data_IF_973999484584
#
_entry.id   IF_973999484584
#
_cell.length_a   1.000
_cell.length_b   1.000
_cell.length_c   1.000
_cell.angle_alpha   90.00
_cell.angle_beta   90.00
_cell.angle_gamma   90.00
#
_symmetry.space_group_name_H-M   'P 1'
#
loop_
_entity.id
_entity.type
_entity.pdbx_description
1 polymer ?
#
# COMPACT_ATOMS: atom_id res chain seq x y z
N UNK A 1 -9.39 -12.81 -7.37
CA UNK A 1 -8.56 -12.96 -6.02
C UNK A 1 -9.24 -13.41 -5.25
N UNK A 2 -9.14 -13.84 -4.42
CA UNK A 2 -9.55 -14.16 -3.01
C UNK A 2 -9.30 -12.65 -1.95
N UNK A 3 -7.89 -12.48 -1.58
CA UNK A 3 -7.97 -10.89 -1.48
C UNK A 3 -7.53 -9.69 -2.29
N UNK A 4 -8.12 -8.58 -1.68
CA UNK A 4 -8.29 -7.41 -2.53
C UNK A 4 -7.30 -6.09 -1.52
N UNK A 5 -6.75 -6.26 -0.89
CA UNK A 5 -6.27 -5.82 0.22
C UNK A 5 -5.39 -5.89 1.38
N UNK A 6 -4.29 -5.51 1.05
CA UNK A 6 -2.98 -5.68 1.93
C UNK A 6 -2.86 -4.67 2.92
N UNK A 7 -2.71 -4.77 4.56
CA UNK A 7 -2.93 -3.77 5.60
C UNK A 7 -1.21 -4.19 6.36
N UNK A 8 -0.42 -3.26 6.23
CA UNK A 8 1.06 -3.32 6.72
C UNK A 8 0.93 -2.82 7.73
N UNK A 9 1.60 -3.26 9.11
CA UNK A 9 2.34 -2.43 9.92
C UNK A 9 3.41 -2.27 9.47
N UNK A 10 4.19 -1.02 9.64
CA UNK A 10 5.26 -0.26 9.91
C UNK A 10 6.92 -0.91 9.96
N UNK A 11 6.67 -0.74 11.54
CA UNK A 11 7.89 -0.79 12.54
C UNK A 11 7.99 -2.22 13.01
N UNK A 12 8.97 -3.06 12.93
CA UNK A 12 8.71 -4.42 13.64
C UNK A 12 7.98 -5.16 12.21
N UNK A 13 7.61 -4.76 11.33
CA UNK A 13 6.70 -5.64 10.20
C UNK A 13 7.28 -5.26 8.99
N UNK A 14 7.10 -4.24 8.20
CA UNK A 14 7.67 -3.82 7.24
C UNK A 14 8.94 -3.20 6.67
N UNK A 15 9.55 -3.00 8.07
CA UNK A 15 11.17 -2.39 7.86
C UNK A 15 11.62 -3.47 9.10
N UNK A 16 12.85 -3.46 7.94
CA UNK A 16 14.02 -4.42 9.01
C UNK A 16 14.30 -3.16 9.91
N UNK A 17 15.41 -3.60 11.01
CA UNK A 17 16.25 -3.09 12.17
C UNK A 17 16.75 -2.07 12.06
N UNK A 18 17.35 -1.85 10.78
CA UNK A 18 18.10 -0.51 9.76
C UNK A 18 16.78 0.72 9.03
N UNK A 19 15.91 0.35 9.09
CA UNK A 19 14.78 1.25 9.36
C UNK A 19 14.45 1.12 7.51
N UNK A 20 14.66 -0.05 6.72
CA UNK A 20 14.55 -0.17 5.41
C UNK A 20 13.87 -1.33 5.41
N UNK A 21 12.59 -1.01 3.80
CA UNK A 21 12.51 -1.63 3.08
C UNK A 21 13.50 -2.86 2.17
N UNK A 22 13.44 -3.82 2.50
CA UNK A 22 14.49 -4.74 1.71
C UNK A 22 14.07 -4.85 0.53
N UNK A 23 15.08 -4.83 -0.39
CA UNK A 23 14.83 -5.11 -1.92
C UNK A 23 13.79 -6.38 -2.38
N UNK A 24 13.79 -7.14 -1.60
CA UNK A 24 12.44 -8.41 -2.10
C UNK A 24 11.27 -8.38 -1.74
N UNK A 25 11.24 -7.26 -0.22
CA UNK A 25 9.95 -6.96 0.05
C UNK A 25 9.53 -5.72 -1.00
N UNK A 26 10.02 -5.06 -1.02
CA UNK A 26 9.50 -3.79 -1.98
C UNK A 26 9.36 -4.65 -3.11
N UNK A 27 10.18 -5.39 -4.32
CA UNK A 27 9.59 -6.35 -5.26
C UNK A 27 8.45 -6.69 -4.90
N UNK A 28 8.46 -7.30 -4.17
CA UNK A 28 7.27 -8.20 -3.59
C UNK A 28 5.93 -7.42 -3.60
N UNK A 29 5.51 -6.31 -3.02
CA UNK A 29 4.73 -5.77 -2.93
C UNK A 29 4.45 -4.55 -4.01
N UNK A 30 5.16 -4.56 -5.20
CA UNK A 30 5.41 -4.11 -5.91
C UNK A 30 4.51 -4.77 -7.14
N UNK A 31 4.79 -6.13 -7.12
CA UNK A 31 3.86 -7.31 -8.25
C UNK A 31 2.46 -7.15 -7.33
N UNK A 32 2.64 -7.42 -6.39
CA UNK A 32 0.76 -7.90 -5.56
C UNK A 32 0.01 -6.50 -6.46
N UNK A 33 0.57 -4.94 -6.33
CA UNK A 33 -0.04 -3.97 -6.45
C UNK A 33 -0.48 -4.14 -7.75
N UNK A 34 0.74 -4.04 -9.07
CA UNK A 34 0.86 -4.85 -10.31
C UNK A 34 -1.06 -5.54 -10.20
N UNK A 35 -0.84 -6.57 -9.59
CA UNK A 35 -1.85 -7.27 -9.74
C UNK A 35 -3.48 -7.26 -9.32
N UNK A 36 -3.56 -5.84 -9.49
CA UNK A 36 -5.10 -4.92 -8.67
C UNK A 36 -4.64 -4.79 -7.16
N UNK A 37 -4.33 -5.42 -5.79
CA UNK A 37 -4.39 -5.54 -4.61
C UNK A 37 -3.81 -4.33 -4.05
N UNK A 38 -4.61 -3.67 -3.31
CA UNK A 38 -4.71 -2.41 -2.42
C UNK A 38 -4.19 -2.58 -0.93
N UNK A 39 -2.90 -1.86 -1.38
CA UNK A 39 -2.19 -1.76 0.04
C UNK A 39 -2.18 -0.34 0.62
N UNK A 40 -2.08 -0.60 2.44
CA UNK A 40 -2.50 0.31 3.48
C UNK A 40 -1.24 -0.06 4.08
N UNK A 41 -0.14 1.44 4.28
CA UNK A 41 -0.03 1.01 5.73
C UNK A 41 -0.14 2.02 6.85
N UNK A 42 -0.18 1.17 8.01
CA UNK A 42 -0.79 1.58 9.46
C UNK A 42 0.08 1.28 10.67
N UNK A 43 0.06 2.11 10.65
CA UNK A 43 1.60 2.51 11.78
C UNK A 43 0.59 4.38 12.76
N UNK A 44 1.60 3.96 13.84
CA UNK A 44 1.69 4.96 14.88
C UNK A 44 2.22 6.50 14.42
N UNK A 45 2.89 6.65 13.81
CA UNK A 45 3.80 7.07 13.29
C UNK A 45 2.83 8.43 12.48
N UNK A 46 3.34 9.76 12.73
CA UNK A 46 2.90 10.61 11.73
C UNK A 46 2.73 10.73 10.69
N UNK A 47 1.82 11.25 9.74
CA UNK A 47 1.91 10.85 7.88
C UNK A 47 2.80 11.14 7.36
N UNK A 48 3.41 12.37 8.02
CA UNK A 48 4.73 12.68 6.89
C UNK A 48 5.63 11.90 7.11
N UNK A 49 5.97 10.82 8.59
CA UNK A 49 7.19 10.19 8.33
C UNK A 49 6.72 8.80 8.08
N UNK A 50 5.27 8.16 7.43
CA UNK A 50 4.94 7.47 6.37
C UNK A 50 5.15 7.61 4.97
N UNK A 51 5.07 9.04 4.70
CA UNK A 51 5.34 9.60 3.28
C UNK A 51 6.43 9.29 2.50
N UNK A 52 7.87 9.16 2.82
CA UNK A 52 8.93 8.30 2.10
C UNK A 52 8.40 7.39 1.88
N UNK A 53 7.80 6.25 2.71
CA UNK A 53 7.48 4.84 2.22
C UNK A 53 6.70 4.25 1.46
N UNK A 54 5.56 5.26 1.73
CA UNK A 54 4.49 5.39 0.71
C UNK A 54 4.96 5.35 -0.61
N UNK A 55 6.21 6.52 -0.92
CA UNK A 55 6.91 6.84 -1.81
C UNK A 55 7.51 6.04 -2.78
N UNK A 56 8.35 5.23 -1.72
CA UNK A 56 8.86 4.04 -2.32
C UNK A 56 8.32 2.84 -2.63
N UNK A 57 7.18 2.78 -2.46
CA UNK A 57 6.26 1.99 -2.58
C UNK A 57 5.01 1.98 -3.59
N UNK A 58 5.29 3.02 -4.03
CA UNK A 58 4.29 4.03 -5.26
C UNK A 58 3.29 3.82 -4.80
N UNK A 59 2.29 3.66 -3.71
CA UNK A 59 1.26 3.84 -3.22
C UNK A 59 0.19 4.50 -3.91
N UNK A 60 0.42 5.69 -4.50
CA UNK A 60 0.10 6.91 -5.35
C UNK A 60 -0.41 6.49 -6.55
N UNK A 61 0.29 5.50 -7.38
CA UNK A 61 0.28 5.03 -8.39
C UNK A 61 -1.07 3.98 -9.06
N UNK A 62 -0.73 3.03 -7.55
CA UNK A 62 -1.60 1.86 -7.60
C UNK A 62 -2.89 1.95 -6.05
N UNK A 63 -2.72 3.04 -5.86
CA UNK A 63 -4.66 3.71 -5.60
C UNK A 63 -4.20 3.13 -3.94
N UNK A 64 -3.00 2.94 -3.33
CA UNK A 64 -2.87 2.77 -1.61
C UNK A 64 -3.35 3.88 -1.13
N UNK A 65 -3.14 3.49 0.58
CA UNK A 65 -4.07 4.29 1.44
C UNK A 65 -2.94 4.37 2.79
N UNK A 66 -2.76 5.34 3.33
CA UNK A 66 -1.89 5.65 4.43
C UNK A 66 -2.84 5.93 6.01
N UNK A 67 -2.62 4.74 6.77
CA UNK A 67 -3.91 4.82 8.03
C UNK A 67 -1.94 5.56 9.20
N UNK A 68 -2.40 6.84 9.87
CA UNK A 68 -1.17 7.18 10.71
C UNK A 68 -1.81 7.57 11.78
N UNK A 69 -1.22 8.22 12.99
CA UNK A 69 -1.72 8.35 14.08
C UNK A 69 -2.32 7.23 14.79
N UNK A 70 -1.76 5.81 14.57
CA UNK A 70 -2.56 4.58 14.86
C UNK A 70 -3.88 4.57 14.39
N UNK A 71 -4.58 5.35 13.81
CA UNK A 71 -6.13 5.32 13.46
C UNK A 71 -6.28 6.67 13.11
N UNK A 72 -6.33 7.93 13.49
CA UNK A 72 -6.24 9.07 13.89
C UNK A 72 -6.72 9.67 12.71
N UNK A 73 -5.89 9.26 11.65
CA UNK A 73 -6.19 9.83 10.19
C UNK A 73 -5.91 9.08 8.72
N UNK A 74 -6.93 8.53 8.05
CA UNK A 74 -6.47 7.68 6.88
C UNK A 74 -6.77 8.56 5.46
N UNK A 75 -5.64 8.73 5.00
CA UNK A 75 -5.49 9.22 3.55
C UNK A 75 -5.43 8.60 2.44
N UNK A 76 -5.85 9.01 0.88
CA UNK A 76 -5.26 8.28 -0.21
C UNK A 76 -3.99 8.75 -0.50
N UNK A 77 -3.15 7.84 -1.16
CA UNK A 77 -1.58 8.14 -0.71
C UNK A 77 -1.42 8.58 -2.09
N UNK A 78 -2.82 8.58 -3.58
CA UNK A 78 -2.40 9.59 -4.65
C UNK A 78 -2.40 10.86 -4.63
N UNK A 79 -3.55 11.44 -3.68
CA UNK A 79 -3.67 13.05 -3.77
C UNK A 79 -4.12 13.68 -2.58
N UNK A 80 -3.75 12.92 -1.93
CA UNK A 80 -3.97 13.09 0.01
C UNK A 80 -5.14 13.42 0.55
N UNK A 81 -5.96 13.00 -0.21
CA UNK A 81 -7.59 13.25 0.09
C UNK A 81 -7.46 12.45 1.62
N UNK A 82 -8.43 12.92 2.61
CA UNK A 82 -8.82 12.19 4.00
C UNK A 82 -9.45 12.04 3.94
N UNK A 83 -9.69 10.27 4.11
CA UNK A 83 -10.55 9.74 4.43
C UNK A 83 -11.76 9.96 5.82
N UNK A 84 -10.66 9.73 6.67
CA UNK A 84 -11.47 9.92 7.95
C UNK A 84 -10.24 10.69 8.70
N UNK A 85 -10.70 11.31 9.64
CA UNK A 85 -10.01 12.33 10.38
C UNK A 85 -10.31 12.64 11.58
N UNK A 86 -9.44 11.93 13.01
CA UNK A 86 -10.42 12.60 14.39
C UNK A 86 -8.87 13.26 15.15
N UNK A 87 -9.27 14.79 15.51
CA UNK A 87 -8.64 15.51 16.46
C UNK A 87 -8.68 16.10 17.83
N UNK A 88 -7.60 15.93 18.93
CA UNK A 88 -8.14 16.31 20.01
C UNK A 88 -8.48 18.14 20.03
N UNK A 89 -9.76 17.89 20.94
CA UNK A 89 -9.73 19.16 21.16
C UNK A 89 -8.84 19.99 21.43
N UNK A 90 -8.37 21.29 21.03
CA UNK A 90 -7.07 22.21 21.67
C UNK A 90 -7.97 22.49 22.61
N UNK A 91 -8.91 22.90 23.62
CA UNK A 91 -9.86 23.31 25.08
C UNK A 91 -8.42 22.18 25.59
N UNK A 92 -8.52 21.03 25.53
CA UNK A 92 -7.99 19.53 26.35
C UNK A 92 -5.91 20.27 26.87
N UNK A 93 -5.79 20.69 25.41
CA UNK A 93 -4.04 21.15 25.98
C UNK A 93 -3.69 21.95 27.38
N UNK A 94 -4.22 23.14 27.21
CA UNK A 94 -3.71 23.50 28.70
C UNK A 94 -3.90 22.40 29.74
N UNK A 95 -4.70 21.45 29.78
CA UNK A 95 -4.82 20.76 30.65
C UNK A 95 -3.86 19.44 30.79
N UNK A 96 -3.53 18.97 29.40
CA UNK A 96 -2.69 17.83 29.27
C UNK A 96 -0.81 18.80 29.79
N UNK A 97 -0.99 19.72 29.17
CA UNK A 97 0.24 20.90 29.57
C UNK A 97 0.85 21.26 30.60
N UNK A 98 -0.11 21.27 31.63
CA UNK A 98 -0.44 21.82 33.03
C UNK A 98 -0.26 20.35 33.53
N UNK A 99 -0.75 19.18 33.21
CA UNK A 99 -0.19 17.61 33.97
C UNK A 99 1.07 17.08 33.38
N UNK A 100 1.76 17.46 32.26
CA UNK A 100 2.97 16.77 32.01
C UNK A 100 3.77 17.82 32.87
N UNK A 101 3.92 19.41 32.67
CA UNK A 101 4.77 20.12 33.70
C UNK A 101 4.23 19.90 35.28
N UNK A 102 3.60 19.86 36.02
CA UNK A 102 3.47 19.30 37.52
C UNK A 102 4.13 17.66 37.61
N UNK A 103 4.25 16.60 37.05
CA UNK A 103 4.56 15.83 36.80
C UNK A 103 6.14 15.40 36.19
N UNK A 104 6.58 16.43 35.55
CA UNK A 104 7.92 16.72 35.10
C UNK A 104 8.32 16.23 33.96
N UNK A 105 6.90 15.77 33.02
CA UNK A 105 7.43 15.11 31.84
C UNK A 105 7.48 16.53 31.01
N UNK A 106 7.73 16.17 30.03
CA UNK A 106 8.26 16.46 28.65
C UNK A 106 6.73 16.61 27.39
N UNK A 107 6.29 17.46 26.62
CA UNK A 107 4.99 17.59 25.84
C UNK A 107 5.29 17.63 24.67
N UNK A 108 4.86 16.87 23.19
CA UNK A 108 5.20 17.44 21.98
C UNK A 108 3.37 16.75 21.25
N UNK A 109 3.47 17.64 19.75
CA UNK A 109 2.62 17.33 19.32
C UNK A 109 3.35 17.28 17.74
N UNK A 110 2.22 16.95 16.89
CA UNK A 110 2.96 17.08 15.65
C UNK A 110 1.83 17.43 14.49
N UNK A 111 2.66 18.89 13.65
CA UNK A 111 2.04 19.31 12.37
C UNK A 111 2.41 18.58 11.17
N UNK A 112 1.99 19.36 10.03
CA UNK A 112 1.92 18.59 8.63
C UNK A 112 3.60 18.15 8.65
N UNK A 113 4.54 19.22 8.59
CA UNK A 113 5.81 18.89 8.43
C UNK A 113 6.82 18.70 9.45
N UNK A 114 6.46 19.65 10.62
CA UNK A 114 7.16 19.68 12.00
C UNK A 114 6.70 19.30 13.62
N UNK A 115 7.46 19.27 14.42
CA UNK A 115 7.07 18.19 15.83
C UNK A 115 7.17 19.67 16.57
N UNK A 116 6.39 20.09 17.43
CA UNK A 116 6.46 21.00 18.65
C UNK A 116 6.46 20.37 19.86
N UNK A 117 7.30 20.99 20.59
CA UNK A 117 7.51 19.98 21.63
C UNK A 117 7.59 21.72 23.11
N UNK A 118 7.32 21.18 24.04
CA UNK A 118 7.79 21.79 25.64
C UNK A 118 9.84 22.29 25.28
N UNK A 119 10.03 20.96 25.11
CA UNK A 119 11.47 21.07 25.21
C UNK A 119 12.22 19.91 24.52
N UNK A 120 12.69 20.66 23.72
CA UNK A 120 13.71 20.39 22.78
C UNK A 120 14.93 19.78 22.64
N UNK A 121 15.26 19.20 23.37
CA UNK A 121 16.73 19.07 24.13
C UNK A 121 16.44 17.55 24.65
N UNK A 122 15.64 17.04 24.97
CA UNK A 122 14.66 16.01 25.30
C UNK A 122 14.65 14.54 24.41
N UNK A 123 15.75 13.63 24.50
CA UNK A 123 16.24 13.13 23.78
C UNK A 123 15.56 12.14 23.36
N UNK A 124 14.42 11.79 24.28
CA UNK A 124 13.44 10.93 23.10
C UNK A 124 12.76 11.53 22.25
N UNK A 125 12.26 13.09 22.08
CA UNK A 125 11.70 13.72 21.49
C UNK A 125 12.54 13.88 20.32
N UNK A 126 14.21 14.30 20.62
CA UNK A 126 14.94 14.40 18.85
C UNK A 126 15.22 12.84 18.80
N UNK A 127 14.96 11.77 19.49
CA UNK A 127 14.53 10.48 18.50
C UNK A 127 13.65 10.40 17.58
N UNK A 128 12.47 10.82 18.09
CA UNK A 128 11.40 10.66 17.07
C UNK A 128 11.14 11.75 16.13
N UNK A 129 11.92 12.89 15.94
CA UNK A 129 11.75 13.58 15.25
C UNK A 129 12.95 13.01 13.90
N UNK A 130 14.08 12.49 14.13
CA UNK A 130 15.12 12.16 13.67
C UNK A 130 13.96 10.84 12.60
N UNK A 131 13.41 10.15 13.50
CA UNK A 131 12.52 9.06 13.18
C UNK A 131 11.42 9.15 12.32
N UNK A 132 11.04 10.33 11.94
CA UNK A 132 9.80 10.98 11.22
C UNK A 132 10.26 11.98 10.22
N UNK A 133 11.64 12.20 10.17
CA UNK A 133 12.11 13.05 9.53
C UNK A 133 11.75 14.32 9.74
N UNK A 134 11.52 15.09 10.52
CA UNK A 134 10.25 15.88 11.09
C UNK A 134 11.23 17.48 11.76
N UNK A 135 11.11 17.97 11.48
CA UNK A 135 11.71 19.59 12.05
C UNK A 135 11.02 19.89 13.28
N UNK A 136 11.76 19.91 14.27
CA UNK A 136 11.65 19.94 15.85
C UNK A 136 11.22 21.50 16.06
N UNK A 137 10.73 21.88 16.82
CA UNK A 137 10.00 23.62 17.15
C UNK A 137 9.93 23.68 18.76
N UNK A 138 10.52 24.06 19.64
CA UNK A 138 10.43 24.74 20.67
C UNK A 138 9.54 25.78 20.94
N UNK A 139 8.36 25.20 22.37
CA UNK A 139 7.32 26.27 22.58
C UNK A 139 6.88 26.06 23.89
N UNK A 140 7.89 26.88 24.98
CA UNK A 140 7.93 26.17 26.35
C UNK A 140 6.82 26.84 26.92
N UNK A 141 5.70 27.65 25.79
CA UNK A 141 4.57 27.63 26.50
C UNK A 141 3.52 26.89 25.37
N UNK A 142 3.58 25.78 25.39
CA UNK A 142 3.00 25.08 24.74
C UNK A 142 1.47 24.92 24.07
N UNK A 143 0.57 24.75 25.31
CA UNK A 143 -0.36 25.06 24.58
C UNK A 143 -0.97 26.30 23.91
N UNK A 144 -0.22 27.62 24.05
CA UNK A 144 -0.91 28.70 23.62
C UNK A 144 -0.16 28.87 22.05
N UNK A 145 1.10 27.74 21.85
CA UNK A 145 1.50 27.84 20.63
C UNK A 145 0.82 26.46 19.54
N UNK A 146 0.35 25.70 20.18
CA UNK A 146 -0.67 25.22 19.04
C UNK A 146 -1.91 25.35 19.45
N UNK A 147 -2.42 26.44 18.50
CA UNK A 147 -3.52 27.09 18.52
C UNK A 147 -4.31 26.16 17.66
N UNK A 148 -4.12 24.66 17.17
CA UNK A 148 -5.07 24.15 15.97
C UNK A 148 -5.13 22.79 16.67
N UNK A 149 -5.89 21.87 16.10
CA UNK A 149 -6.63 20.45 16.80
C UNK A 149 -5.78 19.47 16.09
N UNK A 150 -4.74 19.29 17.04
CA UNK A 150 -4.18 18.12 17.07
C UNK A 150 -4.34 16.51 16.75
N UNK A 151 -3.78 15.81 15.69
CA UNK A 151 -4.42 14.18 15.73
C UNK A 151 -3.58 13.40 16.85
N UNK A 152 -2.94 13.65 17.70
CA UNK A 152 -1.96 12.90 18.38
C UNK A 152 -1.18 13.98 19.21
N UNK A 153 -1.62 14.07 21.23
CA UNK A 153 -0.25 14.66 21.58
C UNK A 153 0.77 13.34 22.82
N UNK A 154 1.55 13.87 22.84
CA UNK A 154 2.41 13.02 23.63
C UNK A 154 3.12 13.10 24.74
N UNK A 155 3.23 12.66 25.76
CA UNK A 155 4.12 12.92 27.27
C UNK A 155 5.16 12.00 26.98
N UNK A 156 6.41 12.65 27.65
CA UNK A 156 7.85 12.26 27.55
C UNK A 156 8.41 12.28 28.84
N UNK A 157 8.58 11.19 29.80
CA UNK A 157 9.76 10.89 30.63
C UNK A 157 10.27 9.36 30.74
N UNK A 158 11.54 9.34 31.51
CA UNK A 158 12.17 8.19 31.73
C UNK A 158 11.78 7.70 33.00
N UNK A 159 10.69 8.74 34.39
CA UNK A 159 10.07 7.74 34.78
C UNK A 159 9.01 6.86 34.81
N UNK A 160 9.32 5.65 34.77
CA UNK A 160 8.28 4.64 33.56
C UNK A 160 6.99 4.77 35.15
N UNK A 161 6.89 4.66 35.76
CA UNK A 161 6.45 4.17 37.49
C UNK A 161 5.37 6.03 37.23
N UNK A 162 5.75 6.93 36.74
CA UNK A 162 4.99 8.16 37.03
C UNK A 162 4.00 8.19 35.69
N UNK A 163 4.78 7.45 34.61
CA UNK A 163 4.23 7.36 33.28
C UNK A 163 2.45 6.45 33.61
N UNK A 164 3.19 5.55 34.14
CA UNK A 164 2.15 4.38 34.29
C UNK A 164 1.11 4.88 35.10
N UNK A 165 1.43 5.61 36.18
CA UNK A 165 0.28 6.18 37.32
C UNK A 165 -0.69 6.76 36.58
N UNK A 166 -0.05 8.24 35.32
CA UNK A 166 -0.99 9.38 34.86
C UNK A 166 -1.54 7.93 34.18
N UNK A 167 -1.20 7.22 33.10
CA UNK A 167 -1.72 6.40 32.55
C UNK A 167 -2.95 5.80 33.14
N UNK A 168 -2.99 5.72 34.28
CA UNK A 168 -4.03 5.05 34.92
C UNK A 168 -4.97 6.12 35.45
N UNK A 169 -4.48 6.92 35.78
CA UNK A 169 -5.42 8.37 36.25
C UNK A 169 -6.19 8.40 35.45
N UNK A 170 -5.54 8.96 33.80
CA UNK A 170 -6.17 9.11 32.65
C UNK A 170 -7.07 8.50 31.69
N UNK A 171 -6.99 7.45 32.20
CA UNK A 171 -7.67 6.00 31.41
C UNK A 171 -9.39 6.40 32.23
N UNK A 172 -8.96 6.59 33.43
CA UNK A 172 -10.06 6.58 34.13
C UNK A 172 -10.87 8.00 34.17
N UNK A 173 -10.13 9.41 34.22
CA UNK A 173 -10.42 10.67 34.22
C UNK A 173 -11.55 11.02 32.59
N UNK A 174 -10.19 10.61 31.97
CA UNK A 174 -10.51 11.19 30.52
C UNK A 174 -11.47 10.22 29.58
N UNK A 175 -12.06 9.42 30.12
CA UNK A 175 -12.77 7.47 29.58
C UNK A 175 -13.92 8.85 28.41
N UNK A 176 -13.98 8.47 27.71
CA UNK A 176 -15.15 8.75 26.78
C UNK A 176 -14.87 10.22 26.09
N UNK A 177 -13.64 10.49 26.31
CA UNK A 177 -13.31 12.02 25.60
C UNK A 177 -11.74 11.79 25.01
N UNK A 178 -10.72 11.00 25.75
CA UNK A 178 -9.48 10.82 24.86
C UNK A 178 -8.73 8.99 25.30
N UNK A 179 -8.47 8.87 24.09
CA UNK A 179 -7.71 7.80 24.55
C UNK A 179 -6.14 7.79 24.71
N UNK A 180 -5.95 7.15 25.96
CA UNK A 180 -4.72 7.02 26.61
C UNK A 180 -3.64 5.65 27.49
N UNK A 181 -2.78 5.49 26.44
CA UNK A 181 -1.53 4.44 26.61
C UNK A 181 -0.38 4.92 26.29
N UNK A 182 0.22 3.64 26.37
CA UNK A 182 2.10 3.62 26.98
C UNK A 182 2.48 2.91 25.13
N UNK A 183 3.43 3.36 24.06
CA UNK A 183 3.50 2.79 23.44
C UNK A 183 4.92 2.03 23.18
N UNK A 184 5.68 2.98 24.34
CA UNK A 184 7.18 2.30 24.75
C UNK A 184 7.28 2.87 26.09
N UNK A 185 8.00 2.64 27.07
CA UNK A 185 8.48 2.66 28.45
C UNK A 185 8.43 4.51 29.11
N UNK A 186 8.91 4.95 28.07
CA UNK A 186 9.02 6.80 27.73
C UNK A 186 7.63 7.07 27.15
N UNK A 187 6.92 6.85 26.27
CA UNK A 187 6.27 7.67 25.62
C UNK A 187 4.80 7.01 26.46
N UNK A 188 4.08 8.14 26.75
CA UNK A 188 2.27 8.16 26.45
C UNK A 188 2.05 9.15 26.08
N UNK A 189 0.74 8.22 25.14
CA UNK A 189 0.31 8.49 24.18
C UNK A 189 -0.94 9.26 24.51
N UNK A 190 -1.26 10.66 23.96
CA UNK A 190 -3.19 10.93 24.07
C UNK A 190 -3.65 10.81 22.79
N UNK A 191 -4.78 10.02 22.52
CA UNK A 191 -5.60 10.57 21.20
C UNK A 191 -6.79 10.72 21.52
N UNK A 192 -7.98 11.31 20.40
CA UNK A 192 -9.45 11.26 20.42
C UNK A 192 -9.74 9.94 20.80
N UNK A 193 -11.09 9.86 21.68
CA UNK A 193 -11.72 8.60 21.67
C UNK A 193 -11.91 7.83 20.58
N UNK A 194 -11.77 6.31 20.91
CA UNK A 194 -12.27 5.61 20.14
C UNK A 194 -11.36 5.32 18.67
N UNK A 195 -10.35 5.62 18.52
CA UNK A 195 -9.27 5.48 17.95
C UNK A 195 -8.36 4.25 18.05
N UNK A 196 -8.79 3.32 17.43
CA UNK A 196 -7.30 1.82 16.98
C UNK A 196 -7.69 1.89 15.48
N UNK A 197 -6.36 1.16 14.72
CA UNK A 197 -6.06 0.81 13.70
C UNK A 197 -7.61 -0.29 13.01
N UNK A 198 -7.80 -0.93 13.78
CA UNK A 198 -8.98 -1.79 13.17
C UNK A 198 -10.31 -1.16 13.01
N UNK A 199 -10.80 0.01 13.50
CA UNK A 199 -12.21 0.43 13.88
C UNK A 199 -11.80 1.59 12.43
N UNK A 200 -10.44 1.89 11.93
CA UNK A 200 -9.94 2.96 10.78
C UNK A 200 -9.79 2.10 9.70
N UNK A 201 -9.57 1.02 10.22
CA UNK A 201 -9.70 -0.08 8.71
C UNK A 201 -10.85 -0.47 8.07
N UNK A 202 -11.64 -0.99 9.10
CA UNK A 202 -13.14 -0.63 8.92
C UNK A 202 -13.99 0.38 7.95
N UNK A 203 -13.99 1.33 8.92
CA UNK A 203 -14.47 2.79 7.93
C UNK A 203 -13.89 3.13 6.50
N UNK A 204 -12.23 2.61 5.86
CA UNK A 204 -11.45 2.43 4.93
C UNK A 204 -12.42 1.31 3.99
N UNK A 205 -12.68 0.16 4.62
CA UNK A 205 -13.26 -0.93 3.77
C UNK A 205 -14.74 -0.40 3.38
N UNK A 206 -15.29 0.22 4.56
CA UNK A 206 -16.58 0.53 3.67
C UNK A 206 -16.71 1.36 2.69
N UNK A 207 -15.59 2.57 2.34
CA UNK A 207 -15.13 3.57 1.59
C UNK A 207 -14.86 2.68 0.16
N UNK A 208 -14.13 1.23 0.42
CA UNK A 208 -13.89 0.85 -0.59
C UNK A 208 -14.69 -0.81 -1.30
N UNK A 209 -16.13 -0.80 -0.85
CA UNK A 209 -16.56 -1.65 -0.96
C UNK A 209 -16.18 -3.23 -0.66
N UNK A 210 -15.04 -3.65 0.20
CA UNK A 210 -14.18 -4.72 0.56
C UNK A 210 -14.50 -5.27 1.69
N UNK A 211 -15.13 -6.38 2.00
CA UNK A 211 -15.14 -7.09 3.30
C UNK A 211 -13.73 -7.34 3.93
N UNK A 212 -13.64 -7.82 5.24
CA UNK A 212 -12.96 -8.31 6.20
C UNK A 212 -12.47 -9.82 5.52
N UNK A 213 -13.12 -10.61 4.97
CA UNK A 213 -12.90 -11.68 4.36
C UNK A 213 -12.21 -11.61 3.08
N UNK A 214 -11.73 -10.46 2.27
CA UNK A 214 -10.97 -10.28 1.40
C UNK A 214 -9.90 -9.23 1.65
N UNK A 215 -9.34 -9.27 2.96
CA UNK A 215 -8.07 -8.66 3.50
C UNK A 215 -7.01 -9.36 3.94
N UNK A 216 -6.01 -9.03 3.63
CA UNK A 216 -4.42 -9.76 4.89
C UNK A 216 -4.08 -8.29 5.55
N UNK A 217 -4.10 -8.87 6.60
CA UNK A 217 -3.49 -7.63 7.57
C UNK A 217 -1.82 -8.57 8.24
N UNK A 218 -0.73 -8.30 8.15
CA UNK A 218 0.35 -8.44 8.64
C UNK A 218 0.69 -7.39 9.54
N UNK A 219 0.98 -7.87 10.87
CA UNK A 219 1.84 -7.13 12.14
C UNK A 219 2.25 -8.00 12.95
N UNK A 220 3.20 -7.29 13.89
CA UNK A 220 3.81 -7.64 15.14
C UNK A 220 3.72 -7.16 16.49
N UNK A 221 3.03 -5.88 16.18
CA UNK A 221 2.61 -5.41 17.95
C UNK A 221 1.38 -5.81 18.07
N UNK A 222 1.09 -5.42 19.89
CA UNK A 222 -0.24 -5.53 20.77
C UNK A 222 -1.31 -4.55 19.86
N UNK A 223 -0.49 -3.52 19.41
CA UNK A 223 -1.49 -2.48 18.76
C UNK A 223 -2.14 -3.08 17.63
N UNK A 224 -1.59 -4.34 16.88
CA UNK A 224 -1.71 -4.80 15.97
C UNK A 224 -2.65 -5.42 15.98
N UNK A 225 -3.08 -6.71 16.98
CA UNK A 225 -4.02 -7.77 17.33
C UNK A 225 -5.31 -7.74 16.90
N UNK A 226 -5.55 -6.46 17.12
CA UNK A 226 -7.12 -6.31 16.56
C UNK A 226 -7.09 -6.12 15.32
N UNK A 227 -6.67 -5.79 14.34
CA UNK A 227 -6.71 -5.88 12.85
C UNK A 227 -6.58 -7.11 12.36
N UNK A 228 -5.29 -7.58 13.11
CA UNK A 228 -5.03 -9.02 12.48
C UNK A 228 -6.41 -10.25 12.48
N UNK A 229 -7.15 -9.89 14.04
CA UNK A 229 -8.30 -10.94 14.30
C UNK A 229 -9.34 -10.30 13.61
N UNK A 230 -9.41 -9.03 13.29
CA UNK A 230 -10.10 -8.50 11.89
C UNK A 230 -10.37 -9.18 10.66
N UNK A 231 -8.97 -9.26 10.36
CA UNK A 231 -8.89 -9.35 8.72
C UNK A 231 -9.49 -11.22 8.17
N UNK A 232 -9.95 -11.57 7.13
CA UNK A 232 -9.70 -12.73 6.70
C UNK A 232 -8.48 -13.66 6.76
N UNK A 233 -7.58 -13.09 6.68
CA UNK A 233 -6.26 -13.65 7.25
C UNK A 233 -5.14 -12.57 7.83
N UNK A 234 -4.97 -12.86 9.07
CA UNK A 234 -4.43 -12.16 9.87
C UNK A 234 -3.09 -12.54 9.98
N UNK A 235 -1.46 -12.13 9.79
CA UNK A 235 -0.75 -12.67 10.10
C UNK A 235 0.53 -11.88 10.92
N UNK A 236 0.88 -12.87 11.99
CA UNK A 236 1.84 -12.11 12.50
C UNK A 236 3.48 -12.56 12.20
N UNK A 237 4.24 -11.37 12.25
CA UNK A 237 5.64 -11.95 11.99
C UNK A 237 6.35 -12.28 13.31
N UNK A 238 7.34 -13.44 12.42
CA UNK A 238 8.09 -13.82 13.43
C UNK A 238 8.79 -13.15 14.62
N UNK A 239 9.16 -11.91 14.77
CA UNK A 239 9.70 -11.40 16.13
C UNK A 239 8.22 -10.60 16.69
N UNK A 240 7.29 -11.29 16.20
CA UNK A 240 5.96 -10.81 17.19
C UNK A 240 6.29 -11.85 18.83
N UNK A 241 5.74 -10.59 19.42
CA UNK A 241 5.10 -11.75 21.10
C UNK A 241 4.52 -12.70 20.93
N UNK A 242 4.48 -13.83 21.74
CA UNK A 242 3.96 -14.80 21.75
C UNK A 242 2.18 -14.69 21.61
N UNK A 243 2.00 -13.58 22.45
CA UNK A 243 0.79 -12.73 23.14
C UNK A 243 0.07 -12.40 21.63
N UNK A 244 1.09 -12.17 20.93
CA UNK A 244 0.04 -11.97 19.47
C UNK A 244 0.31 -12.72 18.38
N UNK A 245 1.18 -13.73 18.33
CA UNK A 245 1.52 -15.06 17.23
C UNK A 245 -0.34 -15.77 17.40
N UNK A 246 -0.42 -15.94 18.98
CA UNK A 246 -1.29 -17.08 19.18
C UNK A 246 -2.75 -15.96 18.75
N UNK A 247 -2.94 -15.08 18.26
CA UNK A 247 -4.10 -13.87 18.16
C UNK A 247 -4.15 -14.56 16.72
N UNK A 248 -3.43 -14.66 15.40
CA UNK A 248 -2.96 -14.56 14.12
C UNK A 248 -3.09 -16.52 13.44
N UNK A 249 -4.04 -16.16 12.00
CA UNK A 249 -4.14 -17.36 11.76
C UNK A 249 -2.69 -17.65 11.14
N UNK A 250 -2.09 -17.76 10.68
CA UNK A 250 -0.12 -17.90 10.33
C UNK A 250 0.60 -17.17 11.06
N UNK A 251 1.72 -17.96 11.25
CA UNK A 251 3.16 -16.44 11.47
C UNK A 251 3.58 -17.04 10.54
N UNK A 252 4.57 -16.19 9.91
CA UNK A 252 5.48 -15.69 8.84
C UNK A 252 6.98 -15.60 9.38
N UNK A 253 7.99 -15.47 8.70
CA UNK A 253 9.34 -15.08 9.55
C UNK A 253 9.49 -13.67 9.56
N UNK A 254 10.51 -13.38 10.60
CA UNK A 254 10.88 -11.95 11.52
C UNK A 254 11.19 -11.14 10.13
N UNK A 255 10.82 -9.98 10.61
CA UNK A 255 11.19 -8.46 9.76
C UNK A 255 12.81 -8.57 9.39
N UNK A 256 13.81 -9.05 9.75
CA UNK A 256 15.19 -9.09 8.97
C UNK A 256 14.96 -10.52 8.36
N UNK A 257 14.17 -11.21 7.95
CA UNK A 257 13.87 -12.41 7.27
C UNK A 257 12.75 -12.47 6.05
N UNK A 258 12.50 -11.17 5.49
CA UNK A 258 12.18 -10.98 4.73
C UNK A 258 10.49 -11.27 4.65
N UNK A 259 9.71 -11.63 6.23
CA UNK A 259 8.77 -11.67 6.78
C UNK A 259 7.65 -11.74 5.65
N UNK A 260 7.53 -9.68 5.73
CA UNK A 260 6.09 -9.91 4.95
C UNK A 260 6.50 -10.51 3.42
N UNK A 261 7.39 -10.48 2.67
CA UNK A 261 7.49 -10.84 1.41
C UNK A 261 7.05 -12.32 1.22
N UNK A 262 7.65 -13.33 2.08
CA UNK A 262 7.35 -14.35 2.27
C UNK A 262 5.82 -14.88 2.28
N UNK A 263 5.35 -14.44 3.34
CA UNK A 263 3.74 -14.04 3.76
C UNK A 263 2.97 -13.57 2.78
N UNK A 264 3.43 -12.67 1.65
CA UNK A 264 2.83 -12.42 0.90
C UNK A 264 2.67 -13.33 -0.50
N UNK A 265 3.89 -14.06 -0.94
CA UNK A 265 4.76 -14.96 -1.63
C UNK A 265 3.53 -15.97 -2.25
N UNK A 266 3.32 -16.39 -0.12
CA UNK A 266 2.73 -17.90 -0.07
C UNK A 266 0.77 -17.28 -0.33
N UNK A 267 0.45 -16.20 0.16
CA UNK A 267 -0.88 -15.92 0.64
C UNK A 267 -1.63 -15.66 -1.60
N UNK A 268 -0.78 -14.66 -1.81
CA UNK A 268 -1.41 -13.85 -3.05
C UNK A 268 -1.06 -15.16 -3.91
N UNK A 269 0.82 -15.12 -3.83
CA UNK A 269 1.42 -15.38 -5.44
C UNK A 269 1.64 -16.79 -5.69
N UNK A 270 1.36 -17.23 -4.81
CA UNK A 270 1.51 -18.96 -4.73
C UNK A 270 -0.04 -19.79 -5.73
N UNK A 271 -1.13 -19.11 -4.99
CA UNK A 271 -2.40 -19.40 -5.26
C UNK A 271 -3.11 -18.94 -6.86
N UNK A 272 -2.14 -18.26 -7.44
CA UNK A 272 -2.94 -17.73 -8.75
C UNK A 272 -3.49 -18.95 -9.90
N UNK A 273 -4.91 -19.00 -9.97
CA UNK A 273 -5.53 -19.65 -10.72
C UNK A 273 -5.87 -18.82 -11.47
N UNK A 274 -6.14 -19.21 -13.04
CA UNK A 274 -6.42 -18.19 -14.21
C UNK A 274 -8.08 -17.40 -14.25
N UNK A 275 -8.61 -18.13 -13.68
CA UNK A 275 -9.69 -17.49 -13.05
C UNK A 275 -10.04 -16.55 -11.89
N UNK A 276 -8.79 -16.22 -11.66
CA UNK A 276 -8.89 -14.96 -10.34
C UNK A 276 -8.18 -13.80 -10.57
N UNK A 277 -7.62 -13.92 -11.91
CA UNK A 277 -6.91 -11.95 -12.12
C UNK A 277 -8.29 -11.06 -12.19
N UNK A 278 -7.70 -9.69 -11.55
CA UNK A 278 -8.69 -9.10 -11.20
C UNK A 278 -8.88 -8.01 -12.72
N UNK A 279 -9.66 -8.80 -13.84
CA UNK A 279 -9.07 -7.90 -15.02
C UNK A 279 -9.67 -6.39 -14.77
N UNK A 280 -10.99 -5.83 -14.28
CA UNK A 280 -11.51 -4.54 -14.06
C UNK A 280 -10.44 -4.14 -13.32
N UNK A 281 -9.65 -4.18 -12.45
CA UNK A 281 -8.92 -3.39 -12.08
C UNK A 281 -7.53 -3.51 -12.37
N UNK A 282 -7.26 -3.99 -13.35
CA UNK A 282 -6.21 -3.77 -14.34
C UNK A 282 -6.59 -3.06 -15.34
N UNK A 283 -7.66 -3.34 -15.62
CA UNK A 283 -8.09 -1.91 -17.09
C UNK A 283 -8.14 -0.70 -16.54
N UNK A 284 -9.16 -0.65 -15.19
CA UNK A 284 -9.31 0.71 -14.84
C UNK A 284 -7.49 1.52 -14.59
N UNK A 285 -7.37 0.83 -14.05
CA UNK A 285 -5.72 1.60 -13.48
C UNK A 285 -4.91 2.00 -15.03
N UNK A 286 -5.22 1.42 -15.80
CA UNK A 286 -4.47 1.64 -17.18
C UNK A 286 -5.31 2.62 -18.22
N UNK A 287 -5.96 3.27 -17.65
CA UNK A 287 -7.48 3.99 -17.99
C UNK A 287 -6.48 5.12 -18.67
N UNK A 288 -5.18 5.78 -17.77
CA UNK A 288 -4.39 6.72 -18.13
C UNK A 288 -3.12 6.60 -18.64
N UNK A 289 -2.65 5.58 -19.45
CA UNK A 289 -1.73 4.97 -19.78
C UNK A 289 -1.39 4.76 -21.20
N UNK A 290 -0.98 4.24 -22.39
CA UNK A 290 -1.01 4.39 -23.53
C UNK A 290 -2.34 3.09 -23.98
N UNK A 291 -2.19 2.17 -23.02
CA UNK A 291 -3.57 0.67 -23.46
C UNK A 291 -4.50 1.80 -23.49
N UNK A 292 -5.20 2.69 -22.60
CA UNK A 292 -6.12 2.95 -22.04
C UNK A 292 -6.37 4.34 -23.12
N UNK A 293 -5.41 4.71 -23.60
CA UNK A 293 -5.50 5.84 -25.05
C UNK A 293 -5.64 5.17 -25.99
N UNK A 294 -5.18 3.87 -26.08
CA UNK A 294 -6.02 3.27 -27.56
C UNK A 294 -7.09 2.01 -27.08
N UNK A 295 -7.66 2.38 -26.24
CA UNK A 295 -9.46 1.29 -25.57
C UNK A 295 -8.71 0.14 -25.48
N UNK A 296 -7.58 -0.18 -25.05
CA UNK A 296 -6.90 -1.37 -24.83
C UNK A 296 -8.15 -2.03 -23.59
N UNK A 297 -8.57 -3.28 -23.63
CA UNK A 297 -9.34 -3.85 -22.47
C UNK A 297 -8.84 -5.06 -22.07
N UNK A 298 -8.22 -5.92 -21.09
CA UNK A 298 -8.10 -7.32 -20.64
C UNK A 298 -9.16 -8.00 -20.68
N UNK A 299 -9.62 -8.70 -20.91
CA UNK A 299 -10.38 -9.75 -21.40
C UNK A 299 -10.49 -11.39 -20.68
N UNK A 300 -8.82 -11.51 -20.55
CA UNK A 300 -9.02 -13.07 -20.12
C UNK A 300 -7.26 -13.35 -19.47
N UNK A 301 -6.90 -13.47 -19.02
CA UNK A 301 -5.50 -13.71 -18.15
C UNK A 301 -5.37 -15.49 -17.77
N UNK A 302 -3.80 -15.74 -18.12
CA UNK A 302 -3.59 -17.05 -17.32
C UNK A 302 -2.31 -17.10 -17.45
N UNK A 303 -1.45 -17.82 -17.10
CA UNK A 303 -0.23 -18.45 -17.08
C UNK A 303 0.32 -18.47 -18.60
N UNK A 304 -0.72 -19.12 -19.29
CA UNK A 304 -0.39 -19.62 -20.96
C UNK A 304 -1.12 -18.55 -21.90
N UNK A 305 -2.04 -17.75 -21.32
CA UNK A 305 -2.87 -17.02 -22.25
C UNK A 305 -3.09 -15.77 -22.13
N UNK A 306 -3.02 -14.89 -22.32
CA UNK A 306 -3.99 -13.61 -22.09
C UNK A 306 -4.27 -13.18 -23.69
N UNK A 307 -5.92 -12.09 -22.63
CA UNK A 307 -6.42 -11.71 -23.83
C UNK A 307 -6.96 -9.71 -24.21
N UNK A 308 -6.70 -9.49 -25.02
CA UNK A 308 -7.43 -7.85 -24.74
C UNK A 308 -8.16 -7.99 -26.05
N UNK A 309 -9.11 -6.96 -25.88
CA UNK A 309 -9.75 -6.60 -27.28
C UNK A 309 -9.40 -4.69 -27.30
N UNK A 310 -9.08 -4.28 -28.81
CA UNK A 310 -9.20 -2.87 -28.57
C UNK A 310 -10.18 -2.28 -29.94
N UNK A 311 -10.94 -1.15 -29.71
CA UNK A 311 -11.37 -1.00 -30.63
C UNK A 311 -11.01 0.01 -32.12
N UNK A 312 -11.33 0.13 -33.22
CA UNK A 312 -11.16 0.33 -34.59
C UNK A 312 -11.64 1.48 -34.66
N UNK A 313 -10.65 3.05 -34.33
CA UNK A 313 -11.96 4.28 -33.83
C UNK A 313 -10.84 5.31 -33.91
N UNK A 314 -10.73 6.65 -34.80
CA UNK A 314 -10.25 7.51 -34.62
C UNK A 314 -8.83 7.68 -33.88
N UNK A 315 -8.81 6.68 -33.03
CA UNK A 315 -7.61 6.65 -31.93
C UNK A 315 -6.75 5.71 -32.80
N UNK A 316 -6.97 4.85 -33.49
CA UNK A 316 -6.20 3.50 -33.44
C UNK A 316 -6.12 3.48 -35.18
N UNK A 317 -6.94 3.98 -35.67
CA UNK A 317 -7.08 3.82 -36.96
C UNK A 317 -5.88 4.58 -37.72
N UNK A 318 -5.63 4.23 -39.25
CA UNK A 318 -4.93 5.50 -40.06
C UNK A 318 -5.59 6.18 -41.08
N UNK A 319 -5.09 7.17 -41.47
CA UNK A 319 -6.25 7.95 -42.11
C UNK A 319 -7.35 7.50 -43.09
N UNK A 320 -7.21 6.42 -43.47
CA UNK A 320 -7.81 5.58 -44.90
C UNK A 320 -9.08 5.09 -44.17
N UNK A 321 -9.24 4.87 -42.64
CA UNK A 321 -10.21 4.02 -41.60
C UNK A 321 -9.71 2.77 -41.42
N UNK A 322 -8.73 2.56 -41.60
CA UNK A 322 -8.02 1.03 -41.38
C UNK A 322 -7.55 1.20 -40.09
N UNK A 323 -7.52 -0.31 -39.23
CA UNK A 323 -6.59 -0.45 -38.06
C UNK A 323 -5.08 -0.28 -38.56
N UNK A 324 -4.35 0.77 -37.30
CA UNK A 324 -3.17 1.24 -37.80
C UNK A 324 -1.74 -0.23 -37.11
N UNK A 325 -0.92 -0.43 -37.95
CA UNK A 325 0.19 -1.34 -37.60
C UNK A 325 0.91 -1.53 -36.03
N UNK A 326 1.30 0.04 -35.99
CA UNK A 326 1.16 0.42 -34.37
C UNK A 326 0.80 0.12 -33.54
N UNK A 327 -0.43 0.54 -33.68
CA UNK A 327 -1.55 0.58 -32.57
C UNK A 327 -2.10 -0.38 -32.63
N UNK A 328 -1.84 -2.26 -33.47
CA UNK A 328 -1.81 -3.29 -33.04
C UNK A 328 -0.45 -3.81 -32.91
N UNK A 329 0.73 -3.79 -32.65
CA UNK A 329 1.81 -4.07 -32.43
C UNK A 329 1.69 -3.76 -30.48
N UNK A 330 0.95 -2.34 -30.28
CA UNK A 330 0.87 -1.76 -28.91
C UNK A 330 0.10 -2.54 -27.90
N UNK A 331 -0.95 -2.88 -28.79
CA UNK A 331 -1.77 -4.24 -28.46
C UNK A 331 -1.49 -5.43 -27.93
N UNK A 332 -0.38 -5.73 -28.99
CA UNK A 332 0.44 -7.55 -28.66
C UNK A 332 1.44 -7.29 -27.93
N UNK A 333 2.48 -6.51 -27.60
CA UNK A 333 3.47 -5.50 -26.35
C UNK A 333 2.10 -5.67 -25.31
N UNK A 334 1.11 -5.17 -25.10
CA UNK A 334 0.44 -5.26 -23.87
C UNK A 334 0.22 -6.61 -22.98
N UNK A 335 -0.39 -6.98 -24.21
CA UNK A 335 -1.11 -8.60 -24.02
C UNK A 335 0.39 -9.70 -23.61
N UNK A 336 1.56 -9.41 -24.05
CA UNK A 336 2.62 -10.56 -23.77
C UNK A 336 3.06 -9.86 -22.59
N UNK A 337 3.16 -8.31 -22.50
CA UNK A 337 3.76 -7.81 -21.46
C UNK A 337 3.02 -8.28 -19.94
N UNK A 338 1.96 -8.02 -19.83
CA UNK A 338 0.78 -8.90 -18.76
C UNK A 338 1.43 -10.21 -18.56
N UNK A 339 1.11 -10.89 -19.82
CA UNK A 339 1.83 -12.04 -19.33
C UNK A 339 2.82 -12.60 -19.24
N UNK A 340 4.11 -12.04 -19.47
CA UNK A 340 5.50 -11.78 -18.68
C UNK A 340 4.88 -11.53 -17.36
N UNK A 341 4.36 -10.84 -17.28
CA UNK A 341 4.56 -10.37 -15.24
C UNK A 341 3.69 -11.48 -14.52
N UNK A 342 2.85 -12.12 -15.23
CA UNK A 342 2.11 -13.23 -14.20
C UNK A 342 3.07 -14.37 -13.76
N UNK A 343 4.47 -14.67 -14.63
CA UNK A 343 4.98 -15.58 -14.75
C UNK A 343 6.26 -15.07 -14.47
N UNK A 344 6.59 -13.59 -13.97
CA UNK A 344 7.70 -13.41 -13.21
C UNK A 344 8.31 -13.83 -11.74
N UNK A 345 8.68 -13.81 -11.36
CA UNK A 345 9.27 -14.16 -9.93
C UNK A 345 9.00 -12.68 -9.10
N UNK A 346 8.88 -12.62 -7.74
CA UNK A 346 8.78 -11.21 -7.47
C UNK A 346 9.74 -10.50 -7.26
N UNK A 347 10.86 -10.43 -7.36
CA UNK A 347 12.34 -9.86 -7.74
C UNK A 347 12.51 -9.57 -9.10
N UNK A 348 11.54 -10.02 -10.17
CA UNK A 348 12.02 -9.70 -11.58
C UNK A 348 10.79 -8.57 -12.16
N UNK A 349 11.49 -8.05 -12.88
CA UNK A 349 10.92 -7.37 -14.24
C UNK A 349 11.10 -7.40 -15.35
N UNK A 350 9.50 -7.06 -15.93
CA UNK A 350 9.34 -7.37 -17.57
C UNK A 350 9.79 -5.92 -17.87
N UNK A 351 10.90 -5.96 -19.49
CA UNK A 351 10.86 -5.47 -20.04
C UNK A 351 10.77 -5.83 -21.30
N UNK A 352 10.02 -4.90 -22.37
CA UNK A 352 9.91 -4.98 -23.97
C UNK A 352 11.40 -5.24 -24.54
N UNK A 353 11.96 -6.04 -25.35
CA UNK A 353 12.72 -6.18 -25.76
C UNK A 353 12.84 -5.47 -27.59
N UNK A 354 11.90 -6.71 -27.73
CA UNK A 354 11.42 -7.17 -29.19
C UNK A 354 10.04 -6.80 -29.52
N UNK A 355 9.26 -6.71 -30.87
CA UNK A 355 8.18 -6.70 -31.15
C UNK A 355 8.17 -7.23 -33.01
N UNK A 356 7.94 -7.60 -32.71
CA UNK A 356 7.80 -8.21 -34.96
C UNK A 356 6.57 -8.86 -35.04
N UNK A 357 5.93 -8.23 -36.01
CA UNK A 357 4.60 -8.19 -36.64
C UNK A 357 4.05 -8.62 -38.05
N UNK A 358 3.32 -9.63 -38.56
CA UNK A 358 3.15 -9.62 -39.71
C UNK A 358 1.78 -9.07 -39.70
N UNK A 359 1.28 -8.28 -40.55
CA UNK A 359 -0.13 -7.91 -41.24
C UNK A 359 -0.46 -8.23 -42.40
N UNK A 360 -1.38 -9.49 -41.71
CA UNK A 360 -2.04 -10.29 -43.12
C UNK A 360 -3.74 -9.53 -43.58
N UNK A 361 -4.15 -9.15 -42.97
CA UNK A 361 -5.23 -8.69 -43.47
C UNK A 361 -5.93 -7.46 -42.68
N UNK A 362 -6.74 -6.55 -42.79
CA UNK A 362 -7.33 -5.50 -42.37
C UNK A 362 -8.27 -5.90 -41.70
N UNK A 363 -8.29 -4.78 -40.25
CA UNK A 363 -9.90 -4.33 -39.50
C UNK A 363 -10.11 -2.98 -39.71
N UNK A 364 -11.39 -2.42 -39.94
CA UNK A 364 -11.90 -1.55 -40.47
C UNK A 364 -12.30 -0.12 -39.27
N UNK A 365 -12.82 0.94 -39.54
CA UNK A 365 -13.40 1.83 -38.37
C UNK A 365 -15.32 1.31 -38.00
N UNK A 366 -14.82 1.38 -37.19
CA UNK A 366 -16.30 0.78 -36.44
C UNK A 366 -16.24 -1.05 -35.29
N UNK A 367 -15.13 -2.03 -36.01
CA UNK A 367 -14.35 -3.22 -35.99
C UNK A 367 -14.01 -2.79 -34.12
N UNK A 368 -13.80 -4.48 -33.76
CA UNK A 368 -13.28 -4.18 -32.29
C UNK A 368 -12.38 -5.57 -32.84
N UNK A 369 -11.23 -5.65 -32.38
CA UNK A 369 -9.99 -6.67 -32.53
C UNK A 369 -9.44 -6.81 -31.40
N UNK A 370 -9.18 -8.38 -31.12
CA UNK A 370 -9.25 -9.18 -30.24
C UNK A 370 -8.11 -9.64 -30.41
N UNK A 371 -7.44 -9.65 -29.46
CA UNK A 371 -6.03 -10.67 -29.65
C UNK A 371 -5.53 -10.99 -28.20
N UNK A 372 -5.32 -12.41 -28.82
CA UNK A 372 -4.78 -13.83 -27.85
C UNK A 372 -3.19 -13.98 -28.04
N UNK A 373 -2.87 -13.60 -26.43
CA UNK A 373 -1.15 -14.24 -26.38
C UNK A 373 -1.45 -15.08 -25.83
N UNK A 374 -0.42 -15.97 -26.55
CA UNK A 374 0.00 -17.53 -25.68
C UNK A 374 1.76 -17.39 -25.31
N UNK A 375 2.05 -18.10 -24.67
CA UNK A 375 3.30 -18.23 -24.13
C UNK A 375 3.87 -19.08 -25.46
N UNK A 376 5.50 -18.54 -26.06
CA UNK A 376 6.22 -19.85 -26.88
C UNK A 376 7.51 -20.25 -26.07
N UNK A 377 7.80 -19.15 -25.52
CA UNK A 377 9.55 -20.16 -24.53
C UNK A 377 9.30 -18.96 -23.35
N UNK A 378 9.24 -19.77 -22.19
CA UNK A 378 9.33 -19.12 -20.80
C UNK A 378 10.74 -19.89 -20.24
N UNK A 379 12.23 -18.81 -20.42
CA UNK A 379 13.29 -18.42 -20.17
C UNK A 379 13.20 -17.65 -18.62
N UNK A 380 14.75 -17.85 -18.55
CA UNK A 380 15.04 -17.39 -16.68
C UNK A 380 15.17 -15.42 -17.45
N UNK A 381 15.78 -15.63 -18.56
CA UNK A 381 16.22 -14.27 -18.90
C UNK A 381 15.41 -13.57 -19.78
N UNK A 382 14.60 -14.29 -20.90
CA UNK A 382 13.16 -14.09 -21.41
C UNK A 382 12.12 -14.63 -22.02
N UNK A 383 11.41 -13.97 -21.92
CA UNK A 383 9.66 -14.62 -22.43
C UNK A 383 9.41 -14.47 -23.88
N UNK A 384 8.84 -15.44 -24.79
CA UNK A 384 8.25 -15.24 -26.10
C UNK A 384 7.39 -15.24 -25.81
N UNK A 385 6.30 -14.85 -26.66
CA UNK A 385 4.91 -14.70 -26.78
C UNK A 385 5.06 -14.67 -27.88
N UNK A 386 3.65 -15.29 -28.73
CA UNK A 386 2.83 -15.24 -29.79
C UNK A 386 1.52 -14.31 -29.68
N UNK A 387 1.19 -13.68 -30.56
CA UNK A 387 -0.31 -12.22 -30.25
C UNK A 387 -0.41 -12.64 -32.12
N UNK A 388 -1.90 -13.12 -31.39
CA UNK A 388 -2.54 -13.18 -33.05
C UNK A 388 -4.03 -12.12 -32.77
N UNK A 389 -4.10 -11.56 -33.75
CA UNK A 389 -5.02 -10.44 -33.34
C UNK A 389 -6.27 -10.93 -34.79
N UNK A 390 -7.06 -10.65 -34.09
CA UNK A 390 -8.67 -11.37 -34.62
C UNK A 390 -9.59 -9.94 -35.14
N UNK A 391 -10.38 -9.71 -36.00
CA UNK A 391 -11.24 -9.11 -36.13
C UNK A 391 -12.63 -9.60 -35.09
N UNK A 392 -13.69 -8.79 -35.35
CA UNK A 392 -14.96 -9.52 -34.52
C UNK A 392 -15.81 -10.41 -35.40
N UNK A 393 -15.08 -11.21 -36.57
CA UNK A 393 -15.42 -11.97 -37.17
C UNK A 393 -14.80 -13.08 -37.43
N UNK A 394 -14.01 -13.25 -36.27
CA UNK A 394 -12.70 -14.25 -36.21
C UNK A 394 -11.61 -14.13 -37.42
N UNK A 395 -11.31 -13.00 -38.29
CA UNK A 395 -10.62 -13.11 -39.48
C UNK A 395 -9.01 -12.83 -38.95
N UNK A 396 -7.93 -13.38 -38.93
CA UNK A 396 -7.28 -13.16 -38.58
C UNK A 396 -6.45 -11.86 -39.24
N UNK A 397 -5.83 -10.54 -38.65
CA UNK A 397 -5.72 -9.29 -38.96
C UNK A 397 -4.16 -9.17 -39.02
N UNK A 398 -3.17 -9.98 -37.67
CA UNK A 398 -1.80 -9.90 -37.85
C UNK A 398 -1.73 -10.71 -36.75
N UNK A 399 -0.19 -11.57 -37.05
CA UNK A 399 0.35 -12.40 -36.14
C UNK A 399 1.68 -11.82 -35.56
N UNK A 400 1.91 -11.63 -33.88
CA UNK A 400 2.94 -11.06 -33.54
C UNK A 400 3.96 -11.39 -32.81
N UNK A 401 5.02 -11.65 -32.89
CA UNK A 401 6.13 -11.94 -32.32
C UNK A 401 6.85 -11.06 -30.70
N UNK A 402 6.16 -11.09 -29.42
CA UNK A 402 6.80 -10.23 -28.35
C UNK A 402 8.09 -10.90 -27.98
N UNK A 403 9.24 -10.24 -27.53
CA UNK A 403 10.07 -10.94 -26.89
C UNK A 403 10.20 -9.88 -25.49
N UNK A 404 10.12 -10.31 -24.74
CA UNK A 404 10.38 -9.56 -23.00
C UNK A 404 11.41 -9.88 -22.49
N UNK A 405 12.33 -8.96 -21.90
CA UNK A 405 13.55 -9.55 -21.59
C UNK A 405 12.76 -9.50 -19.69
N UNK A 406 13.57 -10.37 -18.90
CA UNK A 406 13.17 -10.66 -17.96
C UNK A 406 14.32 -10.53 -16.86
N UNK A 407 14.46 -9.39 -15.57
CA UNK A 407 15.37 -8.79 -15.31
C UNK A 407 14.77 -8.64 -14.22
N UNK A 408 16.55 -8.73 -13.23
CA UNK A 408 16.25 -8.84 -11.92
C UNK A 408 16.16 -7.07 -11.14
N UNK A 409 15.25 -7.28 -10.48
CA UNK A 409 15.40 -5.35 -9.85
C UNK A 409 16.46 -5.10 -8.97
N UNK A 410 17.20 -4.33 -9.61
CA UNK A 410 17.79 -3.24 -9.01
C UNK A 410 18.07 -2.94 -7.49
#
# INVERSE_FOLDING_TARGET
MKYKLLVLDVDGTLLNDEKEITPRTLATLLKVQQMGVHIVLASGRPTYGILPLAKKLELGNYGGYILSYNGAQVINAKNGEVLLERRINPEMLPYLEKKARKNGFAIFTYTEDRMIADQADNEHILQEAFLNRMELIEEPEFSVAVDFAPSKCMLVSDDEEALIGLEEHWKKRLNGALDVFRSEPYFLEVLPCGIDKSTSLGALLSHLDITPEEIIVIGDGVCDVSMIQFAGLGIAMGNAQDSVKVCADVVTASNEEDGVALAVEKAILSEIRPAEIPLDQLNERARHALMGNLGIQYTYASEDRVEATMPVDERTRQPFGILHGGATLALAETVAGLGSMILCQPDEIVVGMQVSGNHMSSAHEGDTVRAVGTIIHKGRSSHVWNVDVFTSTDKLVSSIRVVNSILKKR
#
